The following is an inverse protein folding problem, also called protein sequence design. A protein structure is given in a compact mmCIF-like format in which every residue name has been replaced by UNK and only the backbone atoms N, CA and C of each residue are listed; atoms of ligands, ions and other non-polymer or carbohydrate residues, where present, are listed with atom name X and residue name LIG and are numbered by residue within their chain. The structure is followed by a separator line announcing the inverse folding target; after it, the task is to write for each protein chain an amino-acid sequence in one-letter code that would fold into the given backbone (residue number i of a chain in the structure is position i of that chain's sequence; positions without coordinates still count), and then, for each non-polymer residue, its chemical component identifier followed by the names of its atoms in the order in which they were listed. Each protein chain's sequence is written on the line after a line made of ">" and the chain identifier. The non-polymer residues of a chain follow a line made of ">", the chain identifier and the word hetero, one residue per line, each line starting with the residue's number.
data_IF_372492256552
#
_entry.id   IF_372492256552
#
_cell.length_a   1.000
_cell.length_b   1.000
_cell.length_c   1.000
_cell.angle_alpha   90.00
_cell.angle_beta   90.00
_cell.angle_gamma   90.00
#
_symmetry.space_group_name_H-M   'P 1'
#
loop_
_entity.id
_entity.type
_entity.pdbx_description
1 polymer ?
#
# COMPACT_ATOMS: atom_id res chain seq x y z
N UNK A 1 27.08 -31.51 2.40
CA UNK A 1 28.14 -30.72 1.79
C UNK A 1 26.32 -29.27 2.30
N UNK A 2 26.51 -29.52 3.42
CA UNK A 2 26.46 -28.43 4.01
C UNK A 2 26.26 -26.70 3.82
N UNK A 3 25.18 -26.26 4.48
CA UNK A 3 24.29 -24.70 4.16
C UNK A 3 25.21 -23.91 4.64
N UNK A 4 25.52 -22.89 4.14
CA UNK A 4 25.33 -21.20 4.60
C UNK A 4 24.55 -20.24 4.29
N UNK A 5 23.46 -19.96 5.53
CA UNK A 5 22.53 -18.76 5.26
C UNK A 5 23.00 -18.11 5.97
N UNK A 6 23.50 -16.62 5.36
CA UNK A 6 24.02 -16.02 6.05
C UNK A 6 22.61 -14.83 6.38
N UNK A 7 22.41 -14.84 7.84
CA UNK A 7 21.49 -13.98 8.45
C UNK A 7 22.04 -12.85 8.69
N UNK A 8 22.03 -11.50 8.87
CA UNK A 8 22.22 -10.58 9.48
C UNK A 8 21.27 -9.77 10.56
N UNK A 9 21.38 -10.15 11.52
CA UNK A 9 20.76 -9.51 12.74
C UNK A 9 20.93 -7.85 12.68
N UNK A 10 19.56 -7.43 13.29
CA UNK A 10 19.62 -6.05 13.90
C UNK A 10 20.51 -5.50 14.83
N UNK A 11 20.68 -4.79 14.83
CA UNK A 11 21.13 -3.89 15.74
C UNK A 11 20.52 -2.52 16.48
N UNK A 12 19.63 -2.69 17.10
CA UNK A 12 18.67 -1.42 17.82
C UNK A 12 19.96 -0.89 18.99
N UNK A 13 20.15 0.71 18.66
CA UNK A 13 20.34 1.65 19.45
C UNK A 13 19.20 2.57 20.12
N UNK A 14 18.66 2.01 21.06
CA UNK A 14 17.84 3.17 21.99
C UNK A 14 18.67 3.72 22.86
N UNK A 15 18.32 5.33 22.73
CA UNK A 15 18.98 5.92 23.85
C UNK A 15 17.94 7.55 23.65
N UNK A 16 17.42 7.78 24.67
CA UNK A 16 16.48 9.08 25.03
C UNK A 16 16.96 9.66 25.36
N UNK A 17 16.09 11.12 25.24
CA UNK A 17 15.91 12.58 26.22
C UNK A 17 16.97 13.00 26.74
N UNK A 18 17.24 14.35 26.99
CA UNK A 18 16.89 15.51 27.47
C UNK A 18 16.55 17.03 27.05
N UNK A 19 15.70 17.45 26.72
CA UNK A 19 15.71 18.68 27.02
C UNK A 19 16.04 20.15 28.09
N UNK A 20 16.78 20.80 27.96
CA UNK A 20 16.81 21.79 28.97
C UNK A 20 17.74 23.15 27.79
N UNK A 21 16.81 24.34 27.81
CA UNK A 21 17.04 25.80 27.15
C UNK A 21 17.94 26.26 28.82
N UNK A 22 18.33 27.42 28.56
CA UNK A 22 17.71 28.90 28.34
C UNK A 22 18.48 30.01 27.82
N UNK A 23 17.18 30.94 27.37
CA UNK A 23 17.70 32.25 27.39
C UNK A 23 18.86 33.43 26.92
N UNK A 24 18.79 33.61 26.00
CA UNK A 24 19.21 35.06 25.94
C UNK A 24 19.66 35.84 26.66
N UNK A 25 20.92 36.73 26.76
CA UNK A 25 21.88 37.62 26.89
C UNK A 25 22.16 38.57 25.99
N UNK A 26 22.05 39.36 25.57
CA UNK A 26 22.93 40.59 25.10
C UNK A 26 22.73 41.77 26.05
N UNK A 27 24.14 42.52 26.30
CA UNK A 27 23.96 43.78 25.39
C UNK A 27 25.18 44.79 25.20
N UNK A 28 25.56 45.36 24.31
CA UNK A 28 26.39 46.74 23.89
C UNK A 28 27.92 46.58 23.68
N UNK A 29 28.67 46.63 22.62
CA UNK A 29 28.53 48.29 22.01
C UNK A 29 29.59 48.85 23.06
N UNK A 30 30.83 49.53 22.27
CA UNK A 30 30.98 50.49 20.62
C UNK A 30 32.44 50.72 21.49
N UNK A 31 33.33 50.72 19.91
CA UNK A 31 34.48 51.72 19.21
C UNK A 31 34.94 51.04 18.16
N UNK A 32 34.79 51.34 17.01
CA UNK A 32 35.43 52.69 16.70
C UNK A 32 36.77 53.00 15.75
N UNK A 33 37.32 52.91 14.64
CA UNK A 33 38.82 53.04 13.80
C UNK A 33 38.78 53.04 12.87
N UNK A 34 38.46 54.07 11.87
CA UNK A 34 38.33 54.20 10.29
C UNK A 34 40.24 54.33 9.77
N UNK A 35 39.98 54.02 8.35
CA UNK A 35 41.27 53.82 7.71
C UNK A 35 40.99 53.60 6.18
N UNK A 36 41.51 54.57 5.44
CA UNK A 36 40.92 54.86 3.96
C UNK A 36 42.21 53.86 2.98
N UNK A 37 41.00 53.54 1.97
CA UNK A 37 41.40 53.26 0.85
C UNK A 37 42.86 53.31 0.13
N UNK A 38 43.64 52.65 -1.12
CA UNK A 38 42.98 52.64 -2.17
C UNK A 38 43.68 51.08 -2.92
N UNK A 39 42.67 50.85 -3.87
CA UNK A 39 43.14 50.48 -5.48
C UNK A 39 44.64 49.00 -5.46
N UNK A 40 43.76 47.97 -6.11
CA UNK A 40 44.37 46.88 -6.84
C UNK A 40 43.09 46.71 -7.73
N UNK A 41 43.06 46.40 -8.89
CA UNK A 41 42.21 45.51 -9.61
C UNK A 41 43.10 44.42 -10.18
N UNK A 42 42.23 42.91 -10.45
CA UNK A 42 42.20 41.85 -11.22
C UNK A 42 41.45 40.80 -11.14
N UNK A 43 40.87 40.76 -12.45
CA UNK A 43 40.32 39.49 -12.74
C UNK A 43 38.71 39.00 -12.18
N UNK A 44 38.03 39.10 -13.05
CA UNK A 44 36.51 37.83 -12.64
C UNK A 44 37.36 37.07 -13.50
N UNK A 45 36.94 35.75 -13.27
CA UNK A 45 36.76 34.33 -13.66
C UNK A 45 35.34 34.38 -13.31
N UNK A 46 34.59 34.48 -14.88
CA UNK A 46 33.62 33.97 -15.02
C UNK A 46 33.64 32.75 -15.12
N UNK A 47 33.04 31.82 -13.74
CA UNK A 47 32.68 30.63 -13.86
C UNK A 47 31.85 29.98 -15.16
N UNK A 48 32.74 29.16 -15.85
CA UNK A 48 31.68 28.57 -16.58
C UNK A 48 30.44 27.78 -16.38
N UNK A 49 30.47 27.36 -14.96
CA UNK A 49 29.47 26.63 -14.20
C UNK A 49 28.55 26.95 -14.11
N UNK A 50 28.21 28.56 -14.25
CA UNK A 50 27.28 29.38 -13.91
C UNK A 50 26.42 29.70 -14.78
N UNK A 51 26.36 29.40 -16.04
CA UNK A 51 26.14 29.70 -17.48
C UNK A 51 25.92 28.63 -17.99
N UNK A 52 26.84 27.29 -17.58
CA UNK A 52 25.49 25.95 -17.86
C UNK A 52 24.80 25.75 -16.89
N UNK A 53 24.56 26.43 -15.63
CA UNK A 53 23.26 26.03 -14.98
C UNK A 53 22.36 26.97 -15.08
N UNK A 54 22.51 28.31 -15.69
CA UNK A 54 21.11 29.31 -16.76
C UNK A 54 21.07 28.59 -17.43
N UNK A 55 21.68 28.18 -18.57
CA UNK A 55 21.26 27.39 -19.71
C UNK A 55 20.50 25.88 -19.23
N UNK A 56 20.48 25.55 -18.35
CA UNK A 56 19.79 24.18 -17.88
C UNK A 56 18.46 24.49 -17.13
N UNK A 57 18.13 25.89 -16.50
CA UNK A 57 17.27 27.22 -15.88
C UNK A 57 16.58 26.98 -17.02
N UNK A 58 17.08 28.07 -17.98
CA UNK A 58 16.59 28.56 -18.83
C UNK A 58 16.22 27.89 -20.09
N UNK A 59 16.45 26.42 -19.95
CA UNK A 59 15.75 25.18 -20.74
C UNK A 59 14.28 24.59 -20.19
N UNK A 60 14.85 24.42 -18.83
CA UNK A 60 13.69 24.45 -17.88
C UNK A 60 12.57 25.04 -18.22
N UNK A 61 12.76 26.20 -17.99
CA UNK A 61 11.71 27.26 -17.96
C UNK A 61 10.74 27.59 -19.41
N UNK A 62 11.68 27.36 -20.36
CA UNK A 62 10.86 27.89 -21.51
C UNK A 62 10.15 26.27 -21.98
N UNK A 63 10.58 25.24 -21.65
CA UNK A 63 10.01 23.99 -21.54
C UNK A 63 8.35 23.77 -21.03
N UNK A 64 8.28 24.73 -19.93
CA UNK A 64 7.46 24.85 -19.04
C UNK A 64 6.26 26.16 -19.54
N UNK A 65 6.82 27.21 -20.02
CA UNK A 65 6.11 27.73 -20.40
C UNK A 65 5.13 27.54 -22.19
N UNK A 66 5.59 26.77 -22.60
CA UNK A 66 5.27 26.22 -24.18
C UNK A 66 3.61 25.30 -23.87
N UNK A 67 4.04 24.71 -22.11
CA UNK A 67 3.03 23.44 -22.44
C UNK A 67 2.56 23.81 -20.67
N UNK A 68 1.18 24.47 -20.79
CA UNK A 68 0.54 24.87 -19.46
C UNK A 68 0.68 23.52 -18.30
N UNK A 69 0.23 23.32 -17.07
CA UNK A 69 1.36 22.17 -16.22
C UNK A 69 0.58 20.85 -16.56
N UNK A 70 1.51 20.20 -17.22
CA UNK A 70 1.02 19.25 -17.79
C UNK A 70 0.86 17.88 -16.52
N UNK A 71 -0.26 17.77 -16.89
CA UNK A 71 -0.99 16.66 -15.88
C UNK A 71 -0.19 16.05 -15.66
N UNK A 72 0.07 15.33 -13.96
CA UNK A 72 0.77 13.91 -13.55
C UNK A 72 0.22 12.47 -14.16
N UNK A 73 0.80 11.78 -15.19
CA UNK A 73 0.41 10.59 -15.81
C UNK A 73 0.17 9.28 -14.91
N UNK A 74 -0.40 8.62 -15.15
CA UNK A 74 -0.59 7.03 -13.71
C UNK A 74 1.20 6.88 -13.17
N UNK A 75 1.72 7.01 -14.00
CA UNK A 75 3.37 6.21 -13.30
C UNK A 75 3.51 7.37 -12.39
N UNK A 76 3.80 8.85 -12.60
CA UNK A 76 4.06 9.51 -12.28
C UNK A 76 3.11 10.11 -10.61
N UNK A 77 1.64 9.38 -10.81
CA UNK A 77 0.82 9.41 -9.67
C UNK A 77 1.74 8.14 -8.59
N UNK A 78 1.22 7.07 -9.26
CA UNK A 78 2.19 5.62 -8.45
C UNK A 78 3.70 6.24 -7.81
N UNK A 79 4.69 6.89 -8.17
CA UNK A 79 5.95 7.20 -7.74
C UNK A 79 5.58 8.74 -6.75
N UNK A 80 4.37 9.54 -6.74
CA UNK A 80 4.30 10.11 -5.76
C UNK A 80 3.59 9.53 -4.74
N UNK A 81 2.83 8.50 -4.81
CA UNK A 81 1.50 7.98 -3.78
C UNK A 81 3.09 7.03 -3.30
N UNK A 82 3.67 6.49 -3.98
CA UNK A 82 4.92 5.67 -3.14
C UNK A 82 5.88 6.48 -2.13
N UNK A 83 5.86 7.67 -2.25
CA UNK A 83 6.35 9.10 -1.19
C UNK A 83 7.40 9.86 -2.29
N UNK A 84 7.95 9.53 -3.29
CA UNK A 84 8.79 10.57 -4.02
C UNK A 84 8.28 11.84 -4.45
N UNK A 85 9.06 12.70 -4.04
CA UNK A 85 8.81 14.44 -4.29
C UNK A 85 9.49 14.26 -5.92
N UNK A 86 8.59 15.78 -6.46
CA UNK A 86 8.94 16.18 -7.44
C UNK A 86 10.63 16.29 -7.98
N UNK A 87 11.36 17.00 -6.15
CA UNK A 87 12.76 17.36 -6.41
C UNK A 87 13.54 16.09 -6.76
N UNK A 88 12.93 14.46 -6.47
CA UNK A 88 13.85 13.88 -6.48
C UNK A 88 14.05 12.95 -7.71
N UNK A 89 14.61 13.96 -8.73
CA UNK A 89 14.81 13.98 -9.61
C UNK A 89 13.94 12.68 -10.90
N UNK A 90 12.56 12.71 -10.37
CA UNK A 90 11.60 11.94 -11.18
C UNK A 90 12.24 12.09 -12.80
N UNK A 91 12.07 10.98 -13.80
CA UNK A 91 12.38 10.93 -14.93
C UNK A 91 11.33 11.24 -15.94
N UNK A 92 11.86 11.92 -16.85
CA UNK A 92 11.89 12.82 -17.58
C UNK A 92 10.51 12.14 -18.27
N UNK A 93 9.58 12.45 -18.70
CA UNK A 93 8.11 12.07 -19.42
C UNK A 93 8.30 11.60 -21.11
N UNK A 94 9.55 12.97 -21.74
CA UNK A 94 9.83 12.30 -23.27
C UNK A 94 11.06 11.27 -23.27
N UNK A 95 11.59 10.62 -22.33
CA UNK A 95 12.82 9.08 -22.25
C UNK A 95 12.19 8.36 -21.81
N UNK A 96 12.59 7.18 -22.60
CA UNK A 96 12.44 5.92 -21.65
C UNK A 96 13.37 5.61 -20.07
N UNK A 97 12.61 5.24 -19.50
CA UNK A 97 13.31 4.97 -17.91
C UNK A 97 14.52 3.91 -18.06
N UNK A 98 15.31 4.33 -18.13
CA UNK A 98 16.84 3.43 -17.69
C UNK A 98 16.70 2.17 -16.78
N UNK A 99 17.00 1.48 -16.77
CA UNK A 99 17.79 0.57 -15.45
C UNK A 99 18.74 1.71 -14.56
N UNK A 100 19.50 2.68 -14.98
CA UNK A 100 19.94 3.34 -14.00
C UNK A 100 19.04 4.69 -13.01
N UNK A 101 18.15 4.94 -13.74
CA UNK A 101 17.40 5.77 -13.32
C UNK A 101 16.14 5.28 -12.32
N UNK A 102 15.87 3.86 -12.98
CA UNK A 102 15.29 2.87 -12.13
C UNK A 102 15.76 2.52 -11.04
N UNK A 103 17.32 2.60 -10.80
CA UNK A 103 17.62 1.77 -9.73
C UNK A 103 18.10 3.47 -8.41
N UNK A 104 18.00 4.56 -8.83
CA UNK A 104 18.00 5.68 -8.59
C UNK A 104 16.88 5.80 -7.46
N UNK A 105 15.82 5.66 -8.34
CA UNK A 105 14.58 5.89 -7.52
C UNK A 105 14.14 4.91 -6.49
N UNK A 106 14.59 3.85 -6.78
CA UNK A 106 14.63 2.90 -5.95
C UNK A 106 15.71 2.89 -4.31
N UNK A 107 16.60 3.51 -4.69
CA UNK A 107 17.61 4.05 -3.91
C UNK A 107 16.86 5.22 -2.96
N UNK A 108 16.20 6.29 -3.63
CA UNK A 108 15.28 7.20 -2.87
C UNK A 108 14.60 6.77 -2.11
N UNK A 109 13.33 5.61 -2.94
CA UNK A 109 12.24 5.13 -1.98
C UNK A 109 12.97 4.28 -0.93
N UNK A 110 14.10 3.60 -0.78
CA UNK A 110 14.84 3.05 0.49
C UNK A 110 15.34 3.81 1.41
N UNK A 111 15.43 5.38 1.22
CA UNK A 111 15.94 6.86 2.35
C UNK A 111 14.67 7.13 2.79
N UNK A 112 13.27 6.96 1.89
CA UNK A 112 12.45 7.34 2.47
C UNK A 112 11.38 6.78 3.63
N UNK A 113 10.53 7.40 4.57
CA UNK A 113 10.27 6.86 5.75
C UNK A 113 8.81 6.11 4.71
N UNK A 114 8.38 4.98 5.33
CA UNK A 114 7.24 3.88 4.75
C UNK A 114 6.43 4.45 6.06
N UNK A 115 4.97 4.38 5.59
CA UNK A 115 3.62 4.89 5.82
C UNK A 115 2.85 3.98 5.33
N UNK A 116 1.68 3.92 6.04
CA UNK A 116 0.73 2.95 6.06
C UNK A 116 -0.18 3.36 4.97
N UNK A 117 -0.28 4.78 4.46
CA UNK A 117 -0.72 5.45 3.33
C UNK A 117 0.61 5.35 1.92
N UNK A 118 2.06 5.51 2.09
CA UNK A 118 2.69 5.33 1.09
C UNK A 118 2.33 3.50 0.83
N UNK A 119 2.69 2.65 1.91
CA UNK A 119 3.06 1.31 1.74
C UNK A 119 2.96 0.60 0.47
N UNK A 120 1.76 0.42 -0.43
CA UNK A 120 0.82 0.03 -1.02
C UNK A 120 1.57 0.43 -2.78
N UNK A 121 1.53 1.45 -2.75
CA UNK A 121 1.92 2.38 -3.98
C UNK A 121 3.42 2.08 -4.23
N UNK A 122 4.61 2.37 -3.16
CA UNK A 122 5.53 2.14 -3.09
C UNK A 122 5.57 0.49 -3.00
N UNK A 123 5.36 -0.33 -3.24
CA UNK A 123 5.53 -2.01 -3.64
C UNK A 123 5.03 -2.35 -5.10
N UNK A 124 3.59 -1.56 -5.89
CA UNK A 124 3.67 -1.49 -6.65
C UNK A 124 4.86 -0.28 -7.44
N UNK A 125 5.16 0.65 -7.49
CA UNK A 125 6.12 1.02 -8.19
C UNK A 125 7.47 0.23 -7.79
N UNK A 126 7.69 -0.43 -6.66
CA UNK A 126 9.12 -0.85 -6.38
C UNK A 126 9.30 -1.81 -7.85
N UNK A 127 7.72 -2.78 -7.84
CA UNK A 127 7.99 -4.16 -8.73
C UNK A 127 8.19 -3.59 -9.73
N UNK A 128 7.40 -2.43 -10.39
CA UNK A 128 7.67 -1.50 -11.97
C UNK A 128 9.64 -1.19 -12.17
N UNK A 129 9.97 -0.52 -10.69
CA UNK A 129 11.03 -0.49 -11.22
C UNK A 129 12.19 -1.59 -11.13
N UNK A 130 11.67 -2.66 -10.56
CA UNK A 130 12.86 -3.98 -10.74
C UNK A 130 12.75 -4.76 -12.07
N UNK A 131 11.61 -4.72 -12.50
CA UNK A 131 11.67 -4.67 -13.90
C UNK A 131 12.09 -4.14 -14.72
N UNK A 132 12.14 -2.65 -14.82
CA UNK A 132 13.26 -1.84 -15.50
C UNK A 132 14.31 -2.60 -15.12
N UNK A 133 15.16 -2.97 -14.15
CA UNK A 133 16.41 -3.16 -13.72
C UNK A 133 16.66 -4.58 -14.02
N UNK A 134 15.76 -5.30 -14.19
CA UNK A 134 15.98 -6.75 -15.09
C UNK A 134 15.77 -6.38 -16.85
N UNK A 135 14.82 -5.85 -17.10
CA UNK A 135 14.45 -6.48 -18.51
C UNK A 135 14.98 -5.10 -19.28
N UNK A 136 15.32 -3.98 -19.07
CA UNK A 136 16.67 -2.87 -19.61
C UNK A 136 15.64 -1.88 -19.22
N UNK A 137 15.83 -0.94 -20.46
CA UNK A 137 15.00 0.57 -21.26
C UNK A 137 13.53 0.24 -21.21
N UNK A 138 12.50 0.82 -20.59
CA UNK A 138 11.48 0.66 -21.05
C UNK A 138 10.92 2.22 -21.61
N UNK A 139 10.08 2.15 -22.51
CA UNK A 139 9.27 3.32 -23.00
C UNK A 139 8.08 3.97 -22.19
N UNK A 140 8.07 5.19 -22.68
CA UNK A 140 6.81 5.82 -21.30
C UNK A 140 5.27 4.71 -21.81
N UNK A 141 4.96 4.81 -22.93
CA UNK A 141 3.75 3.78 -23.48
C UNK A 141 3.98 2.26 -22.63
N UNK A 142 4.64 2.07 -22.81
CA UNK A 142 5.21 0.42 -22.03
C UNK A 142 4.80 0.70 -20.58
N UNK A 143 5.28 1.34 -19.89
CA UNK A 143 5.36 1.72 -18.66
C UNK A 143 3.68 1.65 -18.14
N UNK A 144 2.93 2.69 -19.19
CA UNK A 144 1.45 2.73 -18.67
C UNK A 144 0.90 1.31 -18.96
N UNK A 145 0.91 0.69 -20.20
CA UNK A 145 0.68 -0.43 -19.80
C UNK A 145 1.00 -1.34 -19.13
N UNK A 146 2.47 -1.68 -18.01
CA UNK A 146 2.82 -2.23 -17.31
C UNK A 146 1.95 -1.86 -16.37
N UNK A 147 1.28 -0.92 -15.81
CA UNK A 147 0.80 -0.20 -15.25
C UNK A 147 -1.06 -0.56 -14.72
N UNK A 148 -1.48 -1.14 -16.00
CA UNK A 148 -2.95 -1.46 -16.25
C UNK A 148 -3.30 -2.56 -15.40
N UNK A 149 -2.08 -4.00 -15.03
CA UNK A 149 -2.31 -4.97 -14.38
C UNK A 149 -1.83 -4.60 -12.82
N UNK A 150 -1.45 -3.60 -12.43
CA UNK A 150 -1.29 -2.84 -10.99
C UNK A 150 -3.43 -2.63 -10.78
N UNK A 151 -3.67 -2.40 -11.48
CA UNK A 151 -5.41 -1.37 -10.88
C UNK A 151 -5.94 -2.88 -10.25
N UNK A 152 -5.65 -3.90 -10.55
CA UNK A 152 -6.36 -5.48 -10.19
C UNK A 152 -5.83 -5.51 -8.78
N UNK A 153 -4.66 -5.00 -8.70
CA UNK A 153 -3.81 -5.53 -7.27
C UNK A 153 -3.97 -4.56 -6.06
N UNK A 154 -3.73 -5.69 -4.79
CA UNK A 154 -3.95 -5.60 -3.48
C UNK A 154 -2.60 -6.02 -3.13
N UNK A 155 -2.59 -4.82 -1.54
CA UNK A 155 -0.92 -5.54 -0.50
C UNK A 155 -1.81 -5.79 0.68
N UNK A 156 -1.70 -6.69 1.22
CA UNK A 156 -2.11 -6.58 3.05
C UNK A 156 -0.76 -5.49 3.60
N UNK A 157 -1.39 -4.85 4.27
CA UNK A 157 -0.57 -3.29 4.95
C UNK A 157 -0.33 -3.89 6.45
N UNK A 158 0.61 -3.27 7.20
CA UNK A 158 1.20 -3.51 8.69
C UNK A 158 0.19 -3.64 9.76
N UNK A 159 -0.92 -3.02 9.09
CA UNK A 159 -2.04 -2.59 9.99
C UNK A 159 -3.43 -3.88 9.79
N UNK A 160 -3.01 -4.87 8.91
CA UNK A 160 -4.03 -5.62 8.59
C UNK A 160 -5.07 -5.22 7.72
N UNK A 161 -4.92 -4.56 7.19
CA UNK A 161 -5.55 -3.80 6.03
C UNK A 161 -5.42 -4.30 4.89
N UNK A 162 -6.10 -5.17 3.68
CA UNK A 162 -6.18 -4.98 2.23
C UNK A 162 -6.02 -3.65 1.67
N UNK A 163 -5.10 -2.95 0.63
CA UNK A 163 -5.12 -1.93 0.34
C UNK A 163 -4.51 -1.96 -1.19
N UNK A 164 -5.33 -1.15 -2.08
CA UNK A 164 -5.30 -1.45 -3.59
C UNK A 164 -3.23 -0.77 -3.98
N UNK A 165 -3.09 -1.57 -4.69
CA UNK A 165 -1.73 -0.99 -5.23
C UNK A 165 -1.40 0.66 -5.96
N UNK A 166 -2.67 0.67 -6.56
CA UNK A 166 -2.77 1.87 -7.43
C UNK A 166 -2.95 3.33 -6.93
N UNK A 167 -3.51 3.29 -5.45
CA UNK A 167 -3.87 4.64 -4.97
C UNK A 167 -4.06 4.60 -3.31
N UNK A 168 -3.30 3.03 -2.92
CA UNK A 168 -3.17 3.48 -1.13
C UNK A 168 -4.47 3.30 -0.60
N UNK A 169 -5.76 2.94 -1.14
CA UNK A 169 -7.11 3.18 -0.80
C UNK A 169 -7.11 1.64 0.06
N UNK A 170 -7.45 1.72 1.16
CA UNK A 170 -7.81 0.43 2.12
C UNK A 170 -9.54 0.14 1.14
N UNK A 171 -9.28 -1.66 1.48
CA UNK A 171 -10.61 -1.91 0.72
C UNK A 171 -11.12 -2.94 1.96
N UNK A 172 -10.60 -4.02 2.32
CA UNK A 172 -11.15 -4.87 3.53
C UNK A 172 -9.79 -4.80 4.63
N UNK A 173 -10.44 -4.87 5.98
CA UNK A 173 -9.79 -5.52 7.00
C UNK A 173 -9.36 -6.78 7.42
N UNK A 174 -8.52 -7.66 7.05
CA UNK A 174 -8.44 -8.73 7.39
C UNK A 174 -8.06 -9.62 8.56
N UNK A 175 -7.66 -8.52 9.50
CA UNK A 175 -6.96 -8.70 10.83
C UNK A 175 -5.70 -7.93 11.23
N UNK A 176 -5.66 -8.78 13.06
CA UNK A 176 -4.38 -8.23 13.67
C UNK A 176 -2.75 -9.12 12.28
N UNK A 177 -1.91 -8.38 12.17
CA UNK A 177 -0.88 -9.18 11.62
C UNK A 177 0.13 -10.42 12.48
N UNK A 178 0.29 -11.46 12.62
CA UNK A 178 0.61 -12.32 13.70
C UNK A 178 2.26 -13.06 12.89
N UNK A 179 3.26 -13.45 13.57
CA UNK A 179 4.34 -13.76 13.21
C UNK A 179 4.25 -15.49 13.05
N UNK A 180 3.87 -16.31 11.37
CA UNK A 180 3.76 -17.44 11.04
C UNK A 180 4.60 -17.76 10.13
N UNK A 181 5.62 -18.96 10.39
CA UNK A 181 6.45 -19.50 9.18
C UNK A 181 6.87 -18.81 8.44
N UNK A 182 7.76 -17.92 8.90
CA UNK A 182 8.73 -17.01 8.63
C UNK A 182 8.08 -15.47 8.09
N UNK A 183 6.90 -15.40 8.25
CA UNK A 183 6.06 -14.06 7.52
C UNK A 183 5.38 -13.67 8.58
N UNK A 184 4.70 -12.18 8.62
CA UNK A 184 3.99 -11.79 9.12
C UNK A 184 2.48 -12.07 7.79
N UNK A 185 1.58 -12.57 8.79
CA UNK A 185 0.57 -12.78 8.39
C UNK A 185 -0.96 -12.50 9.28
N UNK A 186 -1.98 -12.48 8.06
CA UNK A 186 -3.57 -12.36 8.60
C UNK A 186 -4.25 -13.04 7.90
N UNK A 187 -5.33 -13.93 8.51
CA UNK A 187 -6.21 -14.62 7.92
C UNK A 187 -5.64 -15.64 6.19
N UNK A 188 -4.48 -15.56 6.48
CA UNK A 188 -3.95 -16.41 5.32
C UNK A 188 -3.30 -15.38 3.92
N UNK A 189 -3.71 -14.36 4.55
CA UNK A 189 -2.77 -13.26 3.69
C UNK A 189 -1.29 -12.67 4.51
N UNK A 190 0.08 -12.71 3.48
CA UNK A 190 1.03 -11.91 4.11
C UNK A 190 1.44 -11.01 3.03
N UNK A 191 1.66 -10.68 4.56
CA UNK A 191 2.40 -8.53 4.23
C UNK A 191 3.31 -8.67 3.10
N UNK A 192 2.92 -7.64 2.22
CA UNK A 192 3.65 -6.79 1.03
C UNK A 192 3.46 -7.49 0.01
N UNK A 193 2.80 -8.88 0.26
CA UNK A 193 2.59 -9.80 -1.23
C UNK A 193 1.72 -9.22 -1.86
N UNK A 194 1.17 -10.06 -3.25
CA UNK A 194 0.43 -9.30 -3.90
C UNK A 194 -0.62 -10.16 -4.43
N UNK A 195 -2.09 -9.48 -4.06
CA UNK A 195 -3.38 -10.24 -4.33
C UNK A 195 -3.97 -9.22 -5.58
N UNK A 196 -4.59 -10.82 -6.64
CA UNK A 196 -5.54 -10.16 -7.48
C UNK A 196 -6.65 -10.05 -7.17
N UNK A 197 -7.71 -9.15 -7.71
CA UNK A 197 -8.68 -9.40 -7.39
C UNK A 197 -9.73 -9.92 -8.44
N UNK A 198 -10.16 -11.10 -8.05
CA UNK A 198 -10.74 -11.95 -9.39
C UNK A 198 -12.35 -12.18 -8.79
N UNK A 199 -12.95 -11.53 -9.28
CA UNK A 199 -14.34 -11.52 -9.19
C UNK A 199 -15.26 -11.12 -7.54
N UNK A 200 -14.34 -10.50 -7.46
CA UNK A 200 -14.36 -9.98 -5.18
C UNK A 200 -13.34 -10.74 -4.68
N UNK A 201 -12.27 -11.57 -4.84
CA UNK A 201 -11.67 -12.16 -4.41
C UNK A 201 -10.85 -12.28 -4.61
N UNK A 202 -9.72 -12.05 -3.29
CA UNK A 202 -8.08 -11.38 -3.06
C UNK A 202 -7.43 -13.09 -4.31
N UNK A 203 -6.23 -13.29 -3.98
CA UNK A 203 -5.89 -14.09 -4.68
C UNK A 203 -4.77 -14.02 -4.52
N UNK A 204 -3.66 -14.13 -3.89
CA UNK A 204 -1.99 -14.65 -4.27
C UNK A 204 -1.60 -14.26 -5.36
N UNK A 205 -0.28 -13.52 -5.92
CA UNK A 205 0.10 -13.80 -7.56
C UNK A 205 1.51 -14.63 -7.38
N UNK A 206 1.93 -15.23 -8.31
CA UNK A 206 2.63 -15.67 -8.59
C UNK A 206 3.84 -14.44 -8.83
N UNK A 207 4.82 -14.92 -9.48
CA UNK A 207 5.99 -13.79 -10.07
C UNK A 207 5.55 -12.84 -11.47
N UNK A 208 4.87 -13.45 -12.12
CA UNK A 208 3.90 -13.06 -13.31
C UNK A 208 2.87 -12.21 -12.81
N UNK A 209 2.65 -12.49 -11.91
CA UNK A 209 1.40 -11.61 -11.27
C UNK A 209 -0.19 -12.14 -11.89
N UNK A 210 -0.11 -13.31 -12.32
CA UNK A 210 -1.48 -14.28 -12.30
C UNK A 210 -1.53 -14.86 -11.14
N UNK A 211 -3.26 -15.22 -10.74
CA UNK A 211 -3.48 -15.10 -9.84
C UNK A 211 -2.69 -17.17 -9.77
N UNK A 212 -2.58 -17.36 -8.19
CA UNK A 212 -2.01 -18.75 -8.23
C UNK A 212 -3.38 -19.37 -7.48
N UNK A 213 -3.55 -20.73 -7.70
CA UNK A 213 -4.47 -21.43 -7.40
C UNK A 213 -4.26 -22.89 -6.67
N UNK A 214 -3.77 -22.53 -5.32
CA UNK A 214 -2.93 -22.92 -4.70
C UNK A 214 -3.83 -23.13 -3.18
N UNK A 215 -4.32 -24.13 -3.33
CA UNK A 215 -5.86 -23.55 -2.49
C UNK A 215 -5.77 -23.54 -0.64
N UNK A 216 -4.75 -22.62 -0.37
CA UNK A 216 -4.99 -21.64 1.29
C UNK A 216 -5.01 -19.88 0.66
N UNK A 217 -5.33 -20.05 -0.61
CA UNK A 217 -5.35 -18.30 -0.62
C UNK A 217 -6.57 -18.20 -1.51
N UNK A 218 -7.64 -18.98 -1.71
CA UNK A 218 -8.99 -18.92 -2.21
C UNK A 218 -9.67 -17.98 -0.79
N UNK A 219 -9.93 -16.50 -1.14
CA UNK A 219 -10.24 -15.84 0.08
C UNK A 219 -12.18 -15.88 0.32
N UNK A 220 -12.31 -15.74 1.36
CA UNK A 220 -13.84 -15.97 1.27
C UNK A 220 -14.44 -13.97 1.56
N UNK A 221 -15.06 -13.38 0.93
CA UNK A 221 -15.27 -12.29 0.83
C UNK A 221 -16.25 -11.45 1.28
N UNK A 222 -16.76 -11.40 2.56
CA UNK A 222 -17.64 -10.26 2.67
C UNK A 222 -17.94 -9.04 2.40
N UNK A 223 -18.59 -8.94 0.93
CA UNK A 223 -18.49 -7.47 0.25
C UNK A 223 -19.79 -6.65 1.18
N UNK A 224 -20.05 -5.03 0.66
CA UNK A 224 -20.77 -3.76 1.19
C UNK A 224 -21.81 -5.14 0.91
N UNK A 225 -22.41 -5.46 -0.37
CA UNK A 225 -23.78 -5.99 -0.56
C UNK A 225 -24.40 -7.12 0.08
N UNK A 226 -23.25 -7.42 0.58
CA UNK A 226 -23.93 -9.35 1.44
C UNK A 226 -23.59 -9.01 2.99
N UNK A 227 -22.83 -7.72 3.11
CA UNK A 227 -23.00 -7.39 4.49
C UNK A 227 -24.51 -6.29 4.74
N UNK A 228 -24.92 -5.64 3.51
CA UNK A 228 -25.97 -5.01 3.55
C UNK A 228 -27.04 -5.66 3.90
N UNK A 229 -26.87 -6.87 2.59
CA UNK A 229 -27.86 -8.13 3.09
C UNK A 229 -28.39 -8.79 4.14
N UNK A 230 -27.35 -9.54 4.83
CA UNK A 230 -26.89 -9.77 6.14
C UNK A 230 -27.76 -8.93 7.17
N UNK A 231 -27.78 -7.59 7.16
CA UNK A 231 -27.79 -6.72 7.97
C UNK A 231 -29.39 -6.56 8.08
N UNK A 232 -29.85 -6.06 6.76
CA UNK A 232 -31.03 -5.83 6.52
C UNK A 232 -32.11 -7.04 6.36
N UNK A 233 -31.55 -8.22 6.27
CA UNK A 233 -32.47 -9.45 6.51
C UNK A 233 -32.17 -9.85 8.12
N UNK A 234 -31.22 -9.63 8.59
CA UNK A 234 -30.99 -10.54 10.19
C UNK A 234 -30.93 -9.73 11.41
N UNK A 235 -30.56 -8.25 11.55
CA UNK A 235 -30.34 -7.21 12.03
C UNK A 235 -31.71 -6.70 13.06
N UNK A 236 -32.04 -6.97 13.62
CA UNK A 236 -33.20 -6.04 14.14
C UNK A 236 -33.40 -4.40 14.23
N UNK A 237 -31.59 -3.78 14.08
CA UNK A 237 -32.01 -2.06 13.92
C UNK A 237 -32.08 -1.75 12.76
N UNK A 238 -31.75 -2.58 11.52
CA UNK A 238 -31.40 -2.33 10.28
C UNK A 238 -32.42 -3.34 9.30
N UNK A 239 -33.13 -4.46 10.11
CA UNK A 239 -34.53 -4.78 9.38
C UNK A 239 -35.35 -3.78 8.37
N UNK A 240 -35.35 -4.18 6.74
CA UNK A 240 -36.16 -3.71 6.51
C UNK A 240 -37.48 -4.09 6.22
N UNK A 241 -37.99 -4.75 7.05
CA UNK A 241 -39.54 -5.23 7.21
C UNK A 241 -39.85 -6.20 6.38
N UNK A 242 -38.90 -7.16 5.86
CA UNK A 242 -39.22 -8.01 4.63
C UNK A 242 -39.20 -9.55 6.04
N UNK A 243 -40.48 -10.01 5.08
CA UNK A 243 -40.70 -10.93 6.22
C UNK A 243 -40.40 -12.67 5.08
N UNK A 244 -39.90 -13.71 5.87
CA UNK A 244 -40.31 -14.89 5.25
C UNK A 244 -40.40 -16.08 6.47
N UNK A 245 -40.93 -16.63 6.19
CA UNK A 245 -41.73 -18.22 6.22
C UNK A 245 -40.55 -18.52 7.69
N UNK A 246 -39.37 -18.78 7.70
CA UNK A 246 -38.25 -18.63 8.73
C UNK A 246 -37.51 -17.54 8.69
N UNK A 247 -37.46 -16.55 9.86
CA UNK A 247 -36.93 -15.34 10.06
C UNK A 247 -36.18 -15.67 11.44
N UNK A 248 -34.32 -15.50 11.61
CA UNK A 248 -33.87 -15.61 12.51
C UNK A 248 -33.34 -13.72 12.72
N UNK A 249 -32.52 -13.38 13.78
CA UNK A 249 -32.09 -12.48 14.35
C UNK A 249 -31.64 -12.29 15.16
N UNK A 250 -30.00 -11.65 14.77
CA UNK A 250 -29.19 -11.35 15.72
C UNK A 250 -29.29 -10.61 16.86
N UNK A 251 -28.91 -10.92 18.26
CA UNK A 251 -29.20 -10.20 19.16
C UNK A 251 -29.30 -8.76 19.07
N UNK A 252 -29.82 -7.94 19.57
CA UNK A 252 -30.05 -6.74 19.57
C UNK A 252 -29.15 -5.51 20.12
N UNK A 253 -28.59 -6.14 20.72
CA UNK A 253 -27.54 -5.28 21.25
C UNK A 253 -25.89 -5.49 20.57
N UNK A 254 -25.73 -6.38 19.42
CA UNK A 254 -24.70 -6.53 18.37
C UNK A 254 -24.63 -5.70 17.48
N UNK A 255 -23.38 -4.94 17.83
CA UNK A 255 -22.78 -4.07 16.49
C UNK A 255 -22.18 -4.66 15.32
N UNK A 256 -22.07 -3.87 14.22
CA UNK A 256 -21.47 -4.21 13.30
C UNK A 256 -20.35 -4.99 12.88
N UNK A 257 -19.39 -4.07 14.05
CA UNK A 257 -18.07 -5.33 14.76
C UNK A 257 -18.34 -6.33 15.17
N UNK A 258 -19.32 -7.06 16.04
CA UNK A 258 -19.90 -8.10 16.55
C UNK A 258 -20.05 -9.04 15.50
N UNK A 259 -20.99 -8.87 14.61
CA UNK A 259 -21.64 -9.38 13.21
C UNK A 259 -20.21 -9.76 12.01
N UNK A 260 -19.18 -8.61 12.51
CA UNK A 260 -18.11 -9.10 10.99
C UNK A 260 -16.98 -10.14 12.25
N UNK A 261 -17.01 -10.11 13.52
CA UNK A 261 -16.47 -11.21 14.16
C UNK A 261 -17.19 -12.75 14.42
N UNK A 262 -18.17 -12.21 14.35
CA UNK A 262 -19.12 -13.74 14.35
C UNK A 262 -18.76 -14.76 13.25
N UNK A 263 -18.71 -13.41 11.85
CA UNK A 263 -18.61 -14.38 10.52
C UNK A 263 -17.01 -15.09 10.23
N UNK A 264 -15.90 -13.86 10.83
CA UNK A 264 -14.64 -14.32 10.77
C UNK A 264 -14.46 -15.86 11.76
N UNK A 265 -14.71 -15.59 12.77
CA UNK A 265 -14.88 -16.81 14.09
C UNK A 265 -15.34 -17.97 13.28
N UNK A 266 -16.89 -17.90 12.64
CA UNK A 266 -17.56 -18.82 12.14
C UNK A 266 -16.16 -19.80 10.47
N UNK A 267 -15.91 -18.77 9.71
CA UNK A 267 -15.09 -19.00 8.86
C UNK A 267 -13.82 -19.72 9.43
N UNK A 268 -13.24 -19.18 10.44
CA UNK A 268 -12.48 -19.81 11.33
C UNK A 268 -12.53 -21.44 11.31
N UNK A 269 -13.66 -21.90 12.17
CA UNK A 269 -13.86 -22.89 12.84
C UNK A 269 -14.38 -23.56 11.76
N UNK A 270 -14.41 -23.42 10.06
CA UNK A 270 -14.27 -23.88 9.41
C UNK A 270 -13.44 -24.42 8.32
N UNK A 271 -12.30 -23.85 8.31
CA UNK A 271 -10.87 -24.03 7.77
C UNK A 271 -10.96 -25.21 6.88
N UNK A 272 -10.90 -26.49 7.56
CA UNK A 272 -10.53 -27.82 6.62
C UNK A 272 -11.53 -27.90 5.54
N UNK A 273 -12.70 -27.68 5.84
CA UNK A 273 -13.59 -27.57 4.85
C UNK A 273 -14.11 -26.68 3.43
N UNK A 274 -13.35 -25.55 3.52
CA UNK A 274 -12.95 -23.92 2.53
C UNK A 274 -12.12 -24.83 2.17
N UNK A 275 -11.11 -25.44 2.65
CA UNK A 275 -9.87 -25.56 1.58
C UNK A 275 -10.50 -26.76 0.69
N UNK A 276 -11.17 -27.89 1.19
CA UNK A 276 -11.14 -28.73 0.60
C UNK A 276 -12.46 -28.63 -0.40
N UNK A 277 -13.30 -27.64 -0.21
CA UNK A 277 -14.19 -27.36 -1.28
C UNK A 277 -13.85 -26.02 -1.99
N UNK A 278 -12.69 -25.04 -1.38
CA UNK A 278 -12.64 -23.88 -1.97
C UNK A 278 -13.99 -23.51 -2.26
N UNK A 279 -13.64 -22.21 -3.20
CA UNK A 279 -14.74 -21.28 -3.79
C UNK A 279 -15.39 -21.40 -4.66
N UNK A 280 -15.54 -22.32 -5.08
CA UNK A 280 -16.91 -23.05 -6.32
C UNK A 280 -17.70 -23.43 -5.88
N UNK A 281 -18.76 -22.98 -6.11
CA UNK A 281 -20.33 -22.85 -6.11
C UNK A 281 -20.96 -22.44 -5.01
N UNK A 282 -22.19 -23.35 -4.64
CA UNK A 282 -22.52 -22.17 -3.32
C UNK A 282 -22.41 -23.52 -2.47
N UNK A 283 -22.19 -22.80 -0.97
CA UNK A 283 -22.36 -24.05 0.00
C UNK A 283 -22.35 -22.95 1.78
N UNK A 284 -23.29 -23.99 2.76
CA UNK A 284 -23.35 -23.60 4.16
C UNK A 284 -22.30 -23.85 4.64
N UNK A 285 -21.48 -23.08 5.67
CA UNK A 285 -20.43 -23.66 6.78
C UNK A 285 -21.72 -23.50 8.39
N UNK A 286 -21.24 -23.52 9.26
CA UNK A 286 -22.07 -23.89 10.71
C UNK A 286 -21.10 -23.47 11.61
N UNK A 287 -20.81 -22.74 12.71
CA UNK A 287 -20.26 -22.47 13.65
C UNK A 287 -20.58 -21.93 15.05
N UNK A 288 -20.24 -21.98 16.03
CA UNK A 288 -21.05 -21.24 17.30
C UNK A 288 -19.80 -20.41 17.76
N UNK A 289 -20.67 -19.63 18.21
CA UNK A 289 -19.56 -18.56 18.65
C UNK A 289 -20.74 -17.72 19.68
N UNK A 290 -19.97 -17.49 20.94
CA UNK A 290 -20.42 -16.82 22.17
C UNK A 290 -21.90 -17.97 22.78
N UNK A 291 -22.25 -18.90 22.60
CA UNK A 291 -23.19 -19.99 22.81
C UNK A 291 -24.53 -19.95 21.28
N UNK A 292 -24.11 -19.27 20.47
CA UNK A 292 -25.08 -18.99 19.34
C UNK A 292 -24.59 -19.63 18.39
N UNK A 293 -25.55 -20.41 17.76
CA UNK A 293 -25.46 -21.80 16.48
C UNK A 293 -25.24 -20.82 15.24
N UNK A 294 -24.58 -20.54 14.21
CA UNK A 294 -24.54 -19.37 13.29
C UNK A 294 -24.47 -20.38 11.97
N UNK A 295 -25.24 -19.90 10.32
CA UNK A 295 -25.55 -20.19 9.31
C UNK A 295 -24.64 -19.34 8.25
N UNK A 296 -23.72 -19.42 8.04
CA UNK A 296 -22.32 -18.80 6.79
C UNK A 296 -22.84 -19.53 5.47
N UNK A 297 -23.66 -18.73 4.24
CA UNK A 297 -23.37 -19.20 3.45
C UNK A 297 -22.78 -18.32 2.34
N UNK A 298 -21.95 -19.82 1.77
CA UNK A 298 -21.27 -18.61 0.78
C UNK A 298 -21.59 -19.26 -0.94
N UNK A 299 -21.48 -17.94 -1.81
CA UNK A 299 -21.43 -18.15 -3.05
C UNK A 299 -20.56 -17.98 -3.86
N UNK A 300 -19.75 -18.55 -4.52
CA UNK A 300 -18.36 -18.50 -5.27
C UNK A 300 -17.23 -17.72 -4.37
N UNK A 301 -17.15 -17.93 -3.54
CA UNK A 301 -16.16 -17.70 -1.82
C UNK A 301 -16.97 -16.30 -1.39
N UNK A 302 -18.39 -16.27 -1.77
CA UNK A 302 -18.47 -14.76 -1.39
C UNK A 302 -19.70 -15.02 -0.51
N UNK A 303 -19.64 -14.08 1.05
CA UNK A 303 -20.19 -14.48 1.81
C UNK A 303 -21.76 -13.13 1.56
N UNK A 304 -22.71 -14.13 1.40
CA UNK A 304 -24.18 -13.81 0.79
C UNK A 304 -24.79 -13.92 1.74
N UNK A 305 -24.74 -14.85 3.01
CA UNK A 305 -25.99 -14.69 4.19
C UNK A 305 -24.74 -15.25 5.36
N UNK A 306 -25.53 -14.95 6.60
CA UNK A 306 -24.81 -15.13 7.63
C UNK A 306 -26.23 -14.65 8.52
N UNK A 307 -26.71 -15.86 9.67
CA UNK A 307 -27.58 -15.42 10.52
C UNK A 307 -27.91 -16.68 11.07
N UNK A 308 -28.31 -16.63 12.92
CA UNK A 308 -28.24 -17.07 13.80
C UNK A 308 -29.52 -18.41 13.85
N UNK A 309 -29.25 -19.26 14.01
CA UNK A 309 -30.27 -20.74 14.10
C UNK A 309 -30.74 -20.65 15.75
#
# INVERSE_FOLDING_TARGET
>A
MRAEVLLLSAVLLVTGCVSTGPRYVHPSVLHQGSGVAPLRRHHAERSLDTEAARSTQARVAERTVTHGPVEADAFERLLALAGLAPGDALPLRASALTPTQAARLLSVLLKKPVTLGNFPSRMGASLLLREVLEGGSVSREELLRRMTRLERLAVLRPDGYLAWVINGRTQQRVGPLEWKDGAFVALGFELGRFYVNTGGVFRPTDEQLQPVFNGFAETFLLDKKGLQHILERHHPRYWDGTTKEAQSFFGAKMSFEDVSRAIEAVLQQNRERMVGRGTRGMYQLRGTVDGVEYVLGLNQGRVGQFYPR
#
